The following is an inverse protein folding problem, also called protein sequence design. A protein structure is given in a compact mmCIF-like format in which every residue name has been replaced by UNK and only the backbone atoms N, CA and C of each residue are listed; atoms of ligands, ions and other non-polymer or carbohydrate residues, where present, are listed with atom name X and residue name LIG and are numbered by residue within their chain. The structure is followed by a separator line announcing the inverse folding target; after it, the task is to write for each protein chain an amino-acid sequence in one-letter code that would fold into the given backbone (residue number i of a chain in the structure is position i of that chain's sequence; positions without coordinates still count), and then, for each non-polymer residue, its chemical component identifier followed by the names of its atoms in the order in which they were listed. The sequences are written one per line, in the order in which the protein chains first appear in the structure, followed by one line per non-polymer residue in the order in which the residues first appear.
data_IF_966262447316
#
_entry.id   IF_966262447316
#
_cell.length_a   1.000
_cell.length_b   1.000
_cell.length_c   1.000
_cell.angle_alpha   90.00
_cell.angle_beta   90.00
_cell.angle_gamma   90.00
#
_symmetry.space_group_name_H-M   'P 1'
#
loop_
_entity.id
_entity.type
_entity.pdbx_description
1 polymer ?
#
# COMPACT_ATOMS: atom_id res chain seq x y z
N UNK A 1 18.33 -6.34 3.78
CA UNK A 1 17.11 -6.52 4.15
C UNK A 1 16.77 -8.15 4.18
N UNK A 2 17.75 -9.12 4.06
CA UNK A 2 17.09 -10.28 4.26
C UNK A 2 16.41 -10.65 2.39
N UNK A 3 16.63 -10.09 1.46
CA UNK A 3 16.19 -10.92 0.06
C UNK A 3 17.91 -10.97 -0.23
N UNK A 4 17.92 -11.88 -0.85
CA UNK A 4 19.27 -12.48 -1.43
C UNK A 4 19.42 -11.94 -2.86
N UNK A 5 20.42 -11.70 -3.71
CA UNK A 5 20.60 -10.83 -4.85
C UNK A 5 20.24 -11.16 -5.96
N UNK A 6 19.87 -12.38 -6.24
CA UNK A 6 19.19 -13.24 -7.28
C UNK A 6 17.88 -13.11 -7.16
N UNK A 7 16.94 -12.05 -6.06
CA UNK A 7 16.25 -12.06 -6.00
C UNK A 7 15.74 -10.04 -6.01
N UNK A 8 16.69 -9.80 -6.69
CA UNK A 8 16.39 -8.61 -7.07
C UNK A 8 16.43 -7.85 -8.55
N UNK A 9 15.87 -7.24 -8.50
CA UNK A 9 15.94 -6.72 -10.06
C UNK A 9 15.75 -5.16 -10.50
N UNK A 10 16.72 -4.63 -11.28
CA UNK A 10 16.54 -2.82 -11.54
C UNK A 10 16.12 -3.34 -12.89
N UNK A 11 15.15 -2.17 -13.14
CA UNK A 11 14.42 -2.26 -14.28
C UNK A 11 14.57 -0.88 -14.92
N UNK A 12 15.84 -1.16 -16.21
CA UNK A 12 16.09 0.13 -16.97
C UNK A 12 15.32 0.33 -18.29
N UNK A 13 13.97 1.49 -18.17
CA UNK A 13 13.10 1.27 -19.27
C UNK A 13 13.06 2.79 -19.43
N UNK A 14 12.81 2.87 -20.51
CA UNK A 14 12.96 4.56 -20.91
C UNK A 14 11.83 5.58 -20.85
N UNK A 15 10.40 4.27 -20.75
CA UNK A 15 9.47 5.06 -20.39
C UNK A 15 9.05 5.23 -18.62
N UNK A 16 10.14 4.41 -17.88
CA UNK A 16 9.74 3.96 -16.78
C UNK A 16 10.47 4.99 -15.53
N UNK A 17 11.19 6.13 -16.32
CA UNK A 17 12.31 6.86 -16.08
C UNK A 17 11.68 7.42 -14.67
N UNK A 18 12.88 8.02 -13.49
CA UNK A 18 11.78 8.64 -12.12
C UNK A 18 11.84 10.26 -12.70
N UNK A 19 10.78 10.34 -12.34
CA UNK A 19 9.88 11.75 -12.79
C UNK A 19 8.79 12.08 -11.48
N UNK A 20 9.06 13.40 -10.58
CA UNK A 20 7.87 13.74 -10.03
C UNK A 20 6.57 14.44 -10.44
N UNK A 21 6.38 14.86 -12.12
CA UNK A 21 5.57 15.41 -12.84
C UNK A 21 5.04 14.39 -13.99
N UNK A 22 5.64 13.22 -13.99
CA UNK A 22 4.75 12.18 -15.41
C UNK A 22 4.56 11.11 -14.22
N UNK A 23 3.50 10.24 -14.79
CA UNK A 23 2.89 9.41 -14.47
C UNK A 23 3.29 8.00 -15.52
N UNK A 24 3.83 7.26 -14.79
CA UNK A 24 3.92 6.26 -16.05
C UNK A 24 2.68 5.32 -16.27
N UNK A 25 2.66 5.04 -17.82
CA UNK A 25 1.55 4.40 -18.46
C UNK A 25 1.38 2.54 -17.50
N UNK A 26 0.26 2.65 -16.95
CA UNK A 26 -0.25 1.16 -16.24
C UNK A 26 -0.04 0.21 -17.35
N UNK A 27 -0.27 0.32 -18.64
CA UNK A 27 0.43 -1.13 -19.75
C UNK A 27 1.71 -1.35 -19.67
N UNK A 28 2.85 -0.46 -19.81
CA UNK A 28 3.83 -0.46 -19.61
C UNK A 28 4.24 -0.90 -18.38
N UNK A 29 3.63 -0.55 -17.24
CA UNK A 29 4.38 -0.80 -15.88
C UNK A 29 3.50 -2.78 -15.69
N UNK A 30 2.30 -2.73 -16.27
CA UNK A 30 1.55 -4.33 -16.34
C UNK A 30 2.32 -5.01 -16.98
N UNK A 31 3.08 -5.04 -18.54
CA UNK A 31 3.65 -5.79 -19.38
C UNK A 31 4.98 -6.19 -18.63
N UNK A 32 5.95 -5.24 -17.80
CA UNK A 32 7.40 -5.55 -17.09
C UNK A 32 7.05 -6.20 -16.10
N UNK A 33 5.37 -5.83 -15.40
CA UNK A 33 5.57 -6.94 -13.95
C UNK A 33 4.96 -8.35 -14.05
N UNK A 34 4.03 -8.36 -15.11
CA UNK A 34 3.82 -9.67 -15.62
C UNK A 34 4.43 -10.64 -16.07
N UNK A 35 5.81 -10.72 -16.33
CA UNK A 35 6.62 -10.90 -16.83
C UNK A 35 7.53 -11.85 -15.83
N UNK A 36 7.76 -11.13 -14.61
CA UNK A 36 9.07 -11.25 -13.38
C UNK A 36 7.47 -12.43 -12.38
N UNK A 37 6.32 -12.01 -12.91
CA UNK A 37 5.54 -12.63 -11.64
C UNK A 37 5.73 -13.93 -12.60
N UNK A 38 5.26 -14.46 -13.54
CA UNK A 38 5.86 -16.04 -14.33
C UNK A 38 7.04 -16.70 -14.31
N UNK A 39 7.90 -15.51 -14.39
CA UNK A 39 9.19 -15.97 -14.81
C UNK A 39 9.35 -16.52 -13.38
N UNK A 40 9.25 -16.03 -11.80
CA UNK A 40 9.41 -16.34 -9.89
C UNK A 40 8.50 -16.94 -9.33
N UNK A 41 7.02 -17.10 -10.86
CA UNK A 41 6.16 -18.02 -9.71
C UNK A 41 5.42 -17.05 -7.97
N UNK A 42 5.48 -15.92 -8.35
CA UNK A 42 5.06 -15.01 -7.62
C UNK A 42 3.49 -15.28 -7.03
N UNK A 43 3.04 -15.65 -5.67
CA UNK A 43 1.66 -15.50 -5.93
C UNK A 43 1.41 -14.35 -4.81
N UNK A 44 1.95 -13.91 -4.62
CA UNK A 44 1.58 -12.34 -3.82
C UNK A 44 3.05 -11.04 -4.01
N UNK A 45 1.99 -10.30 -4.44
CA UNK A 45 2.68 -8.85 -5.02
C UNK A 45 1.95 -7.46 -3.67
N UNK A 46 3.08 -6.98 -3.19
CA UNK A 46 2.99 -6.16 -2.47
C UNK A 46 3.15 -4.56 -3.00
N UNK A 47 2.53 -3.33 -2.77
CA UNK A 47 2.30 -2.08 -4.25
C UNK A 47 2.28 -1.00 -3.09
N UNK A 48 2.56 0.26 -3.81
CA UNK A 48 2.26 1.51 -3.14
C UNK A 48 0.85 1.98 -3.06
N UNK A 49 0.07 2.57 -2.17
CA UNK A 49 -1.03 2.82 -2.07
C UNK A 49 -1.61 4.21 -3.31
N UNK A 50 -2.86 4.10 -3.47
CA UNK A 50 -3.21 5.21 -4.82
C UNK A 50 -2.92 6.42 -4.59
N UNK A 51 -2.60 7.20 -3.48
CA UNK A 51 -1.99 8.27 -3.37
C UNK A 51 -0.11 8.39 -3.56
N UNK A 52 0.03 7.69 -3.82
CA UNK A 52 1.60 7.04 -3.40
C UNK A 52 2.66 7.77 -2.46
N UNK A 53 2.38 7.66 -1.29
CA UNK A 53 2.79 7.82 -0.16
C UNK A 53 2.84 9.60 -0.23
N UNK A 54 3.15 9.75 -0.73
CA UNK A 54 3.83 11.44 -0.84
C UNK A 54 3.10 12.37 -1.97
N UNK A 55 2.14 11.20 -2.93
CA UNK A 55 2.24 11.89 -4.05
C UNK A 55 2.28 11.95 -5.24
N UNK A 56 3.31 11.05 -5.30
CA UNK A 56 4.79 10.42 -6.46
C UNK A 56 3.74 10.36 -7.13
N UNK A 57 3.88 10.50 -8.49
CA UNK A 57 3.39 9.92 -9.65
C UNK A 57 3.52 8.91 -10.24
N UNK A 58 4.86 8.24 -10.24
CA UNK A 58 5.58 7.12 -10.23
C UNK A 58 4.40 5.94 -9.29
N UNK A 59 4.84 6.51 -7.92
CA UNK A 59 4.20 5.96 -7.12
C UNK A 59 2.50 5.21 -6.93
N UNK A 60 2.03 6.34 -7.72
CA UNK A 60 0.47 6.02 -7.93
C UNK A 60 0.36 5.16 -9.16
N UNK A 61 1.49 4.84 -10.32
CA UNK A 61 1.09 4.53 -11.47
C UNK A 61 1.37 2.53 -11.10
N UNK A 62 1.80 2.66 -10.13
CA UNK A 62 1.84 1.15 -9.86
C UNK A 62 0.79 -0.07 -9.43
N UNK A 63 0.01 0.57 -8.69
CA UNK A 63 -1.12 0.33 -7.99
C UNK A 63 -2.04 -0.38 -9.31
N UNK A 64 -1.67 0.88 -10.44
CA UNK A 64 -2.81 1.13 -11.59
C UNK A 64 -2.28 0.40 -12.26
N UNK A 65 -1.07 -0.12 -12.39
CA UNK A 65 -0.75 -1.44 -13.42
C UNK A 65 -0.80 -2.76 -13.13
N UNK A 66 -0.62 -2.79 -11.97
CA UNK A 66 -0.73 -3.79 -11.66
C UNK A 66 -2.32 -4.60 -11.12
N UNK A 67 -3.14 -3.70 -11.24
CA UNK A 67 -4.46 -4.03 -11.78
C UNK A 67 -5.06 -4.94 -13.14
N UNK A 68 -3.76 -3.91 -13.74
CA UNK A 68 -4.07 -4.53 -15.46
C UNK A 68 -3.67 -5.60 -15.57
N UNK A 69 -2.06 -6.21 -14.78
CA UNK A 69 -1.47 -7.27 -14.50
C UNK A 69 -2.79 -8.89 -14.10
N UNK A 70 -3.54 -8.23 -12.93
CA UNK A 70 -4.57 -8.99 -12.50
C UNK A 70 -5.29 -9.45 -13.62
N UNK A 71 -6.07 -8.29 -14.35
CA UNK A 71 -6.70 -8.80 -15.88
C UNK A 71 -6.11 -9.16 -16.77
N UNK A 72 -4.90 -9.47 -16.57
CA UNK A 72 -4.35 -10.05 -18.21
C UNK A 72 -3.95 -11.69 -17.42
N UNK A 73 -3.91 -11.80 -16.65
CA UNK A 73 -3.71 -13.05 -15.43
C UNK A 73 -4.84 -13.57 -15.79
N UNK A 74 -5.96 -13.26 -15.40
CA UNK A 74 -7.38 -13.65 -15.39
C UNK A 74 -8.12 -14.32 -17.18
N UNK A 75 -7.74 -12.78 -17.92
CA UNK A 75 -8.16 -13.15 -19.58
C UNK A 75 -7.10 -14.36 -19.59
N UNK A 76 -5.74 -14.70 -19.62
CA UNK A 76 -5.05 -15.78 -19.97
C UNK A 76 -5.19 -16.91 -19.36
N UNK A 77 -5.86 -17.37 -18.45
CA UNK A 77 -6.48 -18.51 -17.19
C UNK A 77 -4.86 -19.13 -16.85
N UNK A 78 -4.14 -18.01 -16.20
CA UNK A 78 -2.72 -18.38 -15.86
C UNK A 78 -3.13 -17.92 -14.14
N UNK A 79 -2.78 -18.83 -13.08
CA UNK A 79 -3.02 -18.52 -11.57
C UNK A 79 -2.77 -17.08 -11.10
N UNK A 80 -3.88 -16.66 -10.86
CA UNK A 80 -3.63 -14.89 -10.84
C UNK A 80 -3.44 -14.75 -9.30
N UNK A 81 -2.33 -13.60 -8.83
CA UNK A 81 -1.50 -13.15 -7.68
C UNK A 81 -2.20 -12.58 -6.80
N UNK A 82 -2.56 -12.90 -5.76
CA UNK A 82 -3.07 -11.85 -4.82
C UNK A 82 -2.01 -10.79 -4.89
N UNK A 83 -2.80 -9.28 -5.08
CA UNK A 83 -2.69 -7.26 -4.98
C UNK A 83 -2.72 -7.70 -3.71
N UNK A 84 -1.76 -6.68 -2.83
CA UNK A 84 -2.04 -5.89 -2.24
C UNK A 84 -1.27 -4.47 -2.16
N UNK A 85 -2.55 -3.62 -1.67
CA UNK A 85 -1.86 -1.95 -1.60
C UNK A 85 -1.81 -1.77 -0.33
N UNK A 86 -1.06 -0.85 -0.26
CA UNK A 86 -0.53 0.10 0.91
C UNK A 86 -2.31 0.97 1.29
N UNK A 87 -2.92 1.33 2.80
CA UNK A 87 -4.06 1.79 2.67
C UNK A 87 -3.16 3.36 3.06
N UNK A 88 -4.27 4.12 2.42
CA UNK A 88 -4.10 5.48 2.08
C UNK A 88 -4.18 6.02 3.37
N UNK A 89 -3.23 6.98 4.18
CA UNK A 89 -3.78 7.48 5.61
C UNK A 89 -3.79 9.33 5.63
N UNK A 90 -4.18 9.47 6.47
CA UNK A 90 -4.28 10.93 6.50
C UNK A 90 -3.12 11.67 6.51
N UNK A 91 -2.69 12.73 5.89
CA UNK A 91 -1.61 13.49 6.36
C UNK A 91 -1.10 13.95 7.75
N UNK A 92 -1.99 13.91 8.60
CA UNK A 92 -2.24 13.31 10.47
C UNK A 92 -1.65 12.19 11.06
N UNK A 93 -2.03 11.10 10.26
CA UNK A 93 -1.83 9.90 10.44
C UNK A 93 -0.28 10.00 10.10
N UNK A 94 -0.07 10.23 8.95
CA UNK A 94 1.32 9.63 8.54
C UNK A 94 2.41 10.27 9.49
N UNK A 95 2.35 11.10 10.20
CA UNK A 95 3.30 11.96 11.14
C UNK A 95 2.98 11.53 12.72
N UNK A 96 2.28 9.97 12.73
CA UNK A 96 2.53 9.40 14.09
C UNK A 96 3.43 9.07 14.79
N UNK A 97 3.91 8.74 14.19
CA UNK A 97 6.11 7.87 14.67
C UNK A 97 5.36 6.77 15.37
N UNK A 98 6.23 6.80 16.21
CA UNK A 98 6.02 5.41 17.66
C UNK A 98 4.85 5.40 17.94
N UNK A 99 3.98 6.48 18.03
CA UNK A 99 2.35 6.05 18.59
C UNK A 99 1.66 5.64 17.58
N UNK A 100 2.11 5.56 15.90
CA UNK A 100 1.39 5.25 15.27
C UNK A 100 0.61 3.19 15.47
N UNK A 101 1.44 2.54 16.65
CA UNK A 101 0.92 1.15 16.52
C UNK A 101 -0.02 1.13 17.49
N UNK A 102 -0.34 1.90 18.48
CA UNK A 102 -1.25 2.69 19.84
C UNK A 102 -2.72 3.38 18.93
N UNK A 103 -1.64 4.08 18.26
CA UNK A 103 -3.10 4.74 17.24
C UNK A 103 -3.72 3.79 16.50
N UNK A 104 -3.59 2.67 15.89
CA UNK A 104 -3.86 2.02 15.00
C UNK A 104 -4.61 0.74 15.48
N UNK A 105 -4.19 0.63 16.77
CA UNK A 105 -5.19 -0.45 17.78
C UNK A 105 -6.59 0.32 18.16
N UNK A 106 -6.11 1.74 18.64
CA UNK A 106 -7.32 2.64 18.99
C UNK A 106 -8.20 2.41 17.84
N UNK A 107 -7.64 3.03 16.64
CA UNK A 107 -8.82 3.30 15.46
C UNK A 107 -9.37 1.97 15.49
N UNK A 108 -8.54 0.87 15.24
CA UNK A 108 -9.22 -1.14 15.11
C UNK A 108 -10.64 -0.80 15.91
N UNK A 109 -9.90 -0.38 17.35
CA UNK A 109 -11.09 -0.53 18.09
C UNK A 109 -12.10 0.41 18.40
N UNK A 110 -11.83 1.85 18.08
CA UNK A 110 -13.26 2.69 17.51
C UNK A 110 -14.50 2.62 16.72
N UNK A 111 -13.25 1.64 15.44
CA UNK A 111 -14.14 1.36 14.05
C UNK A 111 -14.96 0.25 15.05
N UNK A 112 -14.85 -0.92 15.51
CA UNK A 112 -15.12 -1.83 16.18
C UNK A 112 -16.53 -1.17 16.84
N UNK A 113 -16.05 -0.43 17.58
CA UNK A 113 -17.24 0.14 18.75
C UNK A 113 -18.27 0.95 18.19
N UNK A 114 -17.49 1.88 17.04
CA UNK A 114 -18.71 2.88 15.52
C UNK A 114 -19.47 2.16 14.94
N UNK A 115 -18.77 0.51 14.88
CA UNK A 115 -19.73 -0.10 14.03
C UNK A 115 -20.55 -0.81 14.89
N UNK A 116 -20.20 -1.28 15.97
CA UNK A 116 -21.46 -2.03 17.05
C UNK A 116 -22.63 -0.77 17.09
N UNK A 117 -22.13 0.33 17.70
CA UNK A 117 -22.86 1.29 17.68
C UNK A 117 -24.05 1.87 16.81
N UNK A 118 -23.73 1.92 15.25
CA UNK A 118 -24.40 2.32 13.90
C UNK A 118 -24.88 1.02 13.54
N UNK A 119 -24.48 -0.65 13.64
CA UNK A 119 -25.57 -1.51 13.64
C UNK A 119 -26.27 -1.44 14.27
N UNK A 120 -26.56 -1.00 15.95
CA UNK A 120 -27.43 -0.53 16.79
C UNK A 120 -28.85 0.07 16.31
N UNK A 121 -28.07 1.67 15.39
CA UNK A 121 -28.66 2.22 15.22
C UNK A 121 -29.58 2.15 14.02
N UNK A 122 -29.47 1.93 13.02
CA UNK A 122 -29.36 1.60 12.01
C UNK A 122 -30.40 -0.12 11.47
N UNK A 123 -30.56 -0.39 13.35
CA UNK A 123 -31.94 -1.24 13.28
C UNK A 123 -33.24 -0.22 13.54
N UNK A 124 -32.90 0.92 13.72
CA UNK A 124 -33.95 2.14 13.79
C UNK A 124 -33.92 3.02 12.80
N UNK A 125 -32.99 3.50 11.71
CA UNK A 125 -33.55 4.29 10.44
C UNK A 125 -32.81 3.86 9.43
N UNK A 126 -33.47 3.65 8.33
CA UNK A 126 -33.26 3.36 6.64
C UNK A 126 -33.05 4.96 6.13
N UNK A 127 -32.41 5.28 5.56
CA UNK A 127 -31.82 6.28 4.77
C UNK A 127 -30.87 7.02 4.45
N UNK A 128 -30.91 6.58 2.87
CA UNK A 128 -29.86 6.18 1.87
C UNK A 128 -29.36 7.91 1.49
N UNK A 129 -28.32 8.18 1.66
CA UNK A 129 -27.37 9.51 1.21
C UNK A 129 -26.00 9.15 0.57
N UNK A 130 -26.38 9.32 -0.95
CA UNK A 130 -25.48 8.67 -1.95
C UNK A 130 -24.06 9.81 -2.04
N UNK A 131 -23.22 9.47 -1.43
CA UNK A 131 -21.69 10.07 -1.60
C UNK A 131 -20.75 8.80 -1.91
N UNK A 132 -19.77 9.70 -2.79
CA UNK A 132 -18.63 8.76 -3.36
C UNK A 132 -17.93 7.88 -2.32
N UNK A 133 -17.76 6.72 -2.80
CA UNK A 133 -17.14 5.25 -1.82
C UNK A 133 -17.52 5.69 -0.56
N UNK A 134 -18.54 5.13 0.44
CA UNK A 134 -18.96 5.13 1.43
C UNK A 134 -17.37 4.09 2.62
N UNK A 135 -17.57 4.94 3.56
CA UNK A 135 -16.36 4.87 4.66
C UNK A 135 -16.72 2.86 4.92
N UNK A 136 -18.04 2.55 4.97
CA UNK A 136 -18.15 1.36 5.10
C UNK A 136 -17.75 0.05 4.76
N UNK A 137 -17.20 0.31 3.24
CA UNK A 137 -16.74 -0.73 2.24
C UNK A 137 -15.37 -1.17 3.14
N UNK A 138 -14.21 0.16 4.10
CA UNK A 138 -13.06 0.08 4.50
C UNK A 138 -13.52 -0.74 5.77
N UNK A 139 -14.36 -1.22 6.75
CA UNK A 139 -14.64 -1.65 7.92
C UNK A 139 -15.27 -3.12 7.79
N UNK A 140 -16.18 -3.46 6.73
CA UNK A 140 -16.22 -4.51 5.77
C UNK A 140 -15.09 -5.30 5.60
N UNK A 141 -13.74 -5.37 5.73
CA UNK A 141 -12.85 -5.39 4.58
C UNK A 141 -11.99 -5.46 6.20
N UNK A 142 -11.49 -5.18 7.20
CA UNK A 142 -11.03 -4.87 8.03
C UNK A 142 -10.40 -6.08 8.66
N UNK A 143 -11.66 -7.04 8.13
CA UNK A 143 -11.07 -8.82 8.85
C UNK A 143 -10.34 -9.61 8.22
N UNK A 144 -9.75 -9.04 6.65
CA UNK A 144 -8.74 -9.74 5.87
C UNK A 144 -7.41 -8.86 5.78
N UNK A 145 -7.11 -7.64 6.51
CA UNK A 145 -6.26 -6.96 5.99
C UNK A 145 -5.09 -6.87 7.29
N UNK A 146 -4.16 -7.55 6.53
CA UNK A 146 -3.01 -7.65 6.89
C UNK A 146 -2.04 -6.67 7.65
N UNK A 147 -1.66 -6.42 8.99
CA UNK A 147 -0.91 -5.28 9.45
C UNK A 147 0.14 -5.81 9.85
N UNK A 148 1.07 -5.30 9.97
CA UNK A 148 2.96 -5.52 10.13
C UNK A 148 2.99 -4.49 11.02
N UNK A 149 3.57 -4.66 11.97
CA UNK A 149 3.79 -3.74 13.18
C UNK A 149 5.56 -3.99 13.00
N UNK A 150 6.14 -2.89 13.41
CA UNK A 150 7.86 -3.16 13.20
C UNK A 150 7.97 -3.09 15.18
N UNK A 151 9.13 -3.46 14.90
CA UNK A 151 9.38 -2.96 16.35
C UNK A 151 10.86 -2.39 16.34
N UNK A 152 11.82 -2.19 17.52
CA UNK A 152 13.26 -1.46 17.19
C UNK A 152 13.85 -2.11 16.13
N UNK A 153 14.16 -2.97 16.28
CA UNK A 153 15.24 -4.15 15.26
C UNK A 153 15.09 -3.98 14.00
N UNK A 154 13.65 -4.14 13.60
CA UNK A 154 13.10 -3.72 12.12
C UNK A 154 13.15 -2.29 11.85
N UNK A 155 12.76 -0.85 12.68
CA UNK A 155 13.31 0.67 12.35
C UNK A 155 14.68 0.20 12.14
N UNK A 156 15.37 0.23 12.86
CA UNK A 156 16.70 0.08 12.66
C UNK A 156 17.28 -0.63 11.55
N UNK A 157 16.65 -1.62 11.47
CA UNK A 157 17.08 -2.44 9.26
C UNK A 157 16.83 -1.52 8.44
N UNK A 158 15.37 -0.73 8.65
CA UNK A 158 14.74 0.63 7.63
C UNK A 158 15.63 1.15 7.63
N UNK A 159 15.97 2.26 8.77
CA UNK A 159 17.40 3.38 8.99
C UNK A 159 18.58 2.77 8.19
N UNK A 160 18.71 1.69 8.61
CA UNK A 160 20.35 1.45 7.80
C UNK A 160 19.98 0.93 6.06
N UNK A 161 19.05 0.65 5.59
CA UNK A 161 18.62 0.84 4.03
C UNK A 161 18.86 2.52 3.85
N UNK A 162 17.95 3.18 4.44
CA UNK A 162 17.81 4.70 4.23
C UNK A 162 19.18 5.17 3.98
N UNK A 163 20.11 4.83 4.60
CA UNK A 163 21.37 5.09 4.82
C UNK A 163 22.18 4.56 3.71
N UNK A 164 21.63 3.54 2.98
CA UNK A 164 22.74 3.35 2.30
C UNK A 164 22.57 4.41 0.35
N UNK A 165 21.54 5.27 0.49
CA UNK A 165 21.06 6.05 -0.11
C UNK A 165 21.35 7.62 0.11
N UNK A 166 22.77 7.48 0.52
CA UNK A 166 23.14 8.69 1.11
C UNK A 166 22.96 10.23 0.01
N UNK A 167 22.66 10.03 -0.95
CA UNK A 167 22.78 11.48 -1.87
C UNK A 167 21.26 11.88 -1.88
N UNK A 168 20.37 10.70 -1.15
CA UNK A 168 18.97 11.03 -1.47
C UNK A 168 18.73 11.28 0.21
N UNK A 169 19.58 11.35 0.82
CA UNK A 169 18.78 11.46 2.48
C UNK A 169 19.23 12.75 3.15
N UNK A 170 18.26 13.64 2.15
CA UNK A 170 18.10 14.92 2.90
C UNK A 170 17.39 15.31 3.71
N UNK A 171 17.77 16.62 4.45
CA UNK A 171 16.95 16.97 5.87
C UNK A 171 15.62 16.59 5.62
N UNK A 172 14.36 16.57 4.81
CA UNK A 172 13.05 16.53 4.99
C UNK A 172 12.96 14.66 5.32
N UNK A 173 14.00 13.89 4.77
CA UNK A 173 13.74 12.70 4.66
C UNK A 173 14.24 12.23 6.17
N UNK A 174 14.78 12.80 6.78
CA UNK A 174 15.04 12.54 7.87
C UNK A 174 13.79 12.83 9.37
N UNK A 175 13.22 13.87 8.48
CA UNK A 175 11.67 14.04 9.40
C UNK A 175 10.89 13.20 8.95
N UNK A 176 10.97 12.27 7.77
CA UNK A 176 10.34 11.50 7.68
C UNK A 176 10.46 10.21 8.01
N UNK A 177 11.58 9.90 8.25
CA UNK A 177 11.87 8.71 9.66
C UNK A 177 11.59 8.44 10.69
N UNK A 178 12.36 9.83 11.29
CA UNK A 178 11.87 9.88 12.50
C UNK A 178 10.35 9.66 12.66
N UNK A 179 9.29 10.39 11.94
CA UNK A 179 8.03 10.76 12.22
C UNK A 179 6.77 10.03 11.08
N UNK A 180 7.52 9.30 10.35
CA UNK A 180 6.37 8.57 9.98
C UNK A 180 6.13 7.27 10.30
N UNK A 181 4.53 7.52 9.97
CA UNK A 181 4.11 5.60 10.67
C UNK A 181 4.64 4.85 10.17
N UNK A 182 5.05 4.95 8.66
CA UNK A 182 5.25 3.61 7.62
C UNK A 182 6.30 2.87 8.14
N UNK A 183 7.36 3.62 8.99
CA UNK A 183 8.54 3.20 9.44
C UNK A 183 8.28 2.23 10.63
N UNK A 184 7.21 1.82 11.20
CA UNK A 184 6.55 1.52 12.22
C UNK A 184 4.90 0.30 11.89
N UNK A 185 4.19 1.21 11.21
CA UNK A 185 3.11 0.29 10.58
C UNK A 185 2.61 0.09 9.57
N UNK A 186 2.08 -0.55 8.78
CA UNK A 186 1.99 -0.94 7.48
C UNK A 186 0.66 -1.54 7.60
N UNK A 187 -0.39 -1.33 6.57
CA UNK A 187 -1.48 -1.58 6.15
C UNK A 187 -1.66 -2.07 5.24
N UNK A 188 -2.34 -3.79 4.76
CA UNK A 188 -2.18 -4.09 3.25
C UNK A 188 -3.99 -4.30 3.02
N UNK A 189 -4.44 -3.08 1.89
CA UNK A 189 -5.40 -3.53 1.54
C UNK A 189 -5.59 -4.69 -0.15
N UNK A 190 -6.26 -5.95 0.36
CA UNK A 190 -5.97 -6.49 -0.97
C UNK A 190 -7.20 -5.86 -2.02
N UNK A 191 -6.66 -6.08 -3.32
CA UNK A 191 -7.11 -5.81 -4.47
C UNK A 191 -7.80 -6.04 -5.01
N UNK A 192 -9.28 -6.99 -5.33
CA UNK A 192 -9.52 -8.23 -6.22
C UNK A 192 -9.79 -7.50 -7.52
N UNK A 193 -9.23 -8.16 -8.60
CA UNK A 193 -9.95 -8.42 -9.95
C UNK A 193 -11.57 -8.35 -10.02
N UNK A 194 -12.25 -6.86 -10.65
CA UNK A 194 -13.37 -6.52 -10.58
C UNK A 194 -13.84 -7.76 -11.92
N UNK A 195 -14.11 -8.98 -11.97
CA UNK A 195 -15.00 -9.47 -12.97
C UNK A 195 -15.63 -8.91 -14.11
#
# INVERSE_FOLDING_TARGET
LGVPEERRWIVDHPDLQDNITVAWDAKVVSNVVTQYIIDNNIDIVLTFDYEGISSHPNHISLPRGLVHTLKTFHASHHPTPRLYTLITVSTFTKYTSILAPLLAKFDLVTARVLGYLINFAEQETVLSTGLPLSRHDVYLNARGMPVFVSGIHEYLNALKAMRMHVSQLVWFRWLYVSFSRYMWVNEWLEVKAQS
#
